data_IF_764128413477
#
_entry.id   IF_764128413477
#
_cell.length_a   1.000
_cell.length_b   1.000
_cell.length_c   1.000
_cell.angle_alpha   90.00
_cell.angle_beta   90.00
_cell.angle_gamma   90.00
#
_symmetry.space_group_name_H-M   'P 1'
#
loop_
_entity.id
_entity.type
_entity.pdbx_description
1 polymer ?
#
# COMPACT_ATOMS: atom_id res chain seq x y z
N UNK A 1 0.94 14.02 3.65
CA UNK A 1 0.04 14.78 3.09
C UNK A 1 -1.11 13.67 2.87
N UNK A 2 -1.98 13.76 3.98
CA UNK A 2 -3.34 12.73 3.61
C UNK A 2 -4.97 13.55 3.29
N UNK A 3 -5.30 12.69 2.38
CA UNK A 3 -6.38 12.82 2.27
C UNK A 3 -7.26 11.96 1.46
N UNK A 4 -8.10 11.15 3.06
CA UNK A 4 -8.57 9.91 3.01
C UNK A 4 -10.00 10.33 3.00
N UNK A 5 -10.65 9.45 1.81
CA UNK A 5 -11.84 9.48 1.38
C UNK A 5 -12.61 8.79 2.13
N UNK A 6 -12.55 7.17 2.32
CA UNK A 6 -13.05 6.02 3.31
C UNK A 6 -11.97 5.07 3.63
N UNK A 7 -12.20 4.59 4.74
CA UNK A 7 -11.61 3.43 5.44
C UNK A 7 -12.28 2.06 5.49
N UNK A 8 -11.92 0.89 5.21
CA UNK A 8 -12.63 -0.35 5.77
C UNK A 8 -11.82 -1.52 6.91
N UNK A 9 -12.79 -1.20 7.87
CA UNK A 9 -12.21 -2.24 9.21
C UNK A 9 -12.28 -3.78 8.37
N UNK A 10 -10.66 -3.64 8.82
CA UNK A 10 -10.68 -5.59 8.46
C UNK A 10 -10.02 -5.72 9.70
N UNK A 11 -9.95 -7.04 9.88
CA UNK A 11 -9.02 -7.35 11.02
C UNK A 11 -7.65 -8.44 10.21
N UNK A 12 -6.48 -8.18 11.27
CA UNK A 12 -5.17 -8.41 10.20
C UNK A 12 -4.81 -10.01 10.88
N UNK A 13 -3.96 -10.57 9.65
CA UNK A 13 -3.75 -12.11 9.99
C UNK A 13 -2.79 -12.07 10.24
N UNK A 14 -1.82 -11.20 10.21
CA UNK A 14 -0.30 -10.45 11.42
C UNK A 14 -0.24 -9.73 11.54
N UNK A 15 1.02 -9.56 12.65
CA UNK A 15 1.09 -7.97 12.71
C UNK A 15 1.51 -6.79 11.44
N UNK A 16 0.87 -5.88 11.64
CA UNK A 16 0.66 -5.12 10.66
C UNK A 16 1.24 -3.58 11.15
N UNK A 17 2.22 -3.25 10.14
CA UNK A 17 3.24 -1.78 10.65
C UNK A 17 2.09 -0.68 10.12
N UNK A 18 2.47 0.21 10.74
CA UNK A 18 1.62 1.29 10.34
C UNK A 18 2.01 2.13 8.38
N UNK A 19 1.57 2.60 8.02
CA UNK A 19 1.50 2.93 6.74
C UNK A 19 2.17 2.35 6.20
N UNK A 20 1.51 0.84 6.07
CA UNK A 20 2.10 0.00 4.66
C UNK A 20 1.12 -0.34 3.95
N UNK A 21 1.58 -0.51 2.54
CA UNK A 21 0.45 -1.44 1.78
C UNK A 21 0.11 -3.01 1.98
N UNK A 22 -1.55 -2.91 2.22
CA UNK A 22 -1.91 -4.22 2.57
C UNK A 22 -2.38 -5.25 1.61
N UNK A 23 -2.51 -6.30 1.61
CA UNK A 23 -3.39 -7.35 0.39
C UNK A 23 -4.17 -8.05 1.46
N UNK A 24 -5.44 -8.65 0.97
CA UNK A 24 -6.04 -9.29 1.35
C UNK A 24 -5.85 -10.99 2.21
N UNK A 25 -6.38 -10.91 3.41
CA UNK A 25 -5.09 -11.97 3.78
C UNK A 25 -6.25 -13.34 3.18
N UNK A 26 -6.23 -14.50 4.25
CA UNK A 26 -6.62 -16.26 3.93
C UNK A 26 -8.11 -16.50 4.50
N UNK A 27 -8.48 -15.07 4.87
CA UNK A 27 -9.98 -15.32 4.64
C UNK A 27 -11.05 -13.80 4.44
N UNK A 28 -11.99 -14.12 4.03
CA UNK A 28 -12.79 -12.49 3.63
C UNK A 28 -12.94 -11.76 5.38
N UNK A 29 -12.67 -10.47 5.10
CA UNK A 29 -12.65 -9.19 5.53
C UNK A 29 -10.81 -9.51 6.55
N UNK A 30 -9.91 -10.11 6.11
CA UNK A 30 -8.76 -10.15 7.02
C UNK A 30 -7.74 -9.19 5.59
N UNK A 31 -6.74 -8.59 6.11
CA UNK A 31 -5.92 -7.69 5.69
C UNK A 31 -4.02 -8.74 6.04
N UNK A 32 -2.92 -8.62 5.16
CA UNK A 32 -1.73 -8.63 5.64
C UNK A 32 -0.97 -7.85 4.90
N UNK A 33 0.20 -7.73 6.02
CA UNK A 33 0.95 -6.52 5.31
C UNK A 33 1.44 -6.81 3.92
N UNK A 34 1.53 -6.20 2.87
CA UNK A 34 2.29 -6.43 1.45
C UNK A 34 3.85 -6.87 1.72
N UNK A 35 3.95 -7.93 0.38
CA UNK A 35 5.21 -9.09 0.41
C UNK A 35 5.94 -8.47 -0.93
N UNK A 36 5.06 -8.59 -1.57
CA UNK A 36 5.54 -8.48 -3.30
C UNK A 36 5.20 -7.68 -4.04
N UNK A 37 5.57 -7.27 -4.99
CA UNK A 37 4.49 -6.52 -6.58
C UNK A 37 3.41 -7.48 -7.19
N UNK A 38 3.15 -8.33 -7.19
CA UNK A 38 2.17 -9.17 -7.53
C UNK A 38 1.51 -9.59 -6.56
N UNK A 39 1.33 -9.42 -5.17
CA UNK A 39 0.34 -9.42 -4.41
C UNK A 39 -1.37 -8.57 -4.75
N UNK A 40 -2.23 -8.87 -4.29
CA UNK A 40 -3.48 -8.64 -4.44
C UNK A 40 -3.60 -7.46 -3.26
N UNK A 41 -2.83 -6.10 -3.68
CA UNK A 41 -2.81 -5.41 -2.65
C UNK A 41 -4.30 -3.94 -2.55
N UNK A 42 -4.44 -3.90 -1.82
CA UNK A 42 -6.28 -3.39 -1.85
C UNK A 42 -6.17 -1.98 -1.03
N UNK A 43 -5.20 -1.32 -0.39
CA UNK A 43 -5.45 -0.57 0.50
C UNK A 43 -3.76 0.25 1.41
N UNK A 44 -4.24 0.41 2.03
CA UNK A 44 -2.90 1.01 2.89
C UNK A 44 -3.35 1.31 4.18
N UNK A 45 -2.94 0.60 5.17
CA UNK A 45 -2.82 0.76 7.06
C UNK A 45 -2.47 1.58 7.39
N UNK A 46 -3.53 2.65 8.29
CA UNK A 46 -3.58 3.83 9.10
C UNK A 46 -1.96 4.14 9.66
N UNK A 47 -2.28 5.20 10.69
CA UNK A 47 -1.42 5.47 11.55
C UNK A 47 -1.24 4.24 12.75
N UNK A 48 -2.16 3.34 13.05
CA UNK A 48 -2.20 2.31 14.09
C UNK A 48 -1.40 0.81 13.98
N UNK A 49 -2.26 0.65 12.80
CA UNK A 49 -1.26 -0.97 12.39
C UNK A 49 -2.00 -1.57 13.22
N UNK A 50 -1.49 -2.88 13.31
CA UNK A 50 -2.02 -4.20 14.17
C UNK A 50 -0.86 -4.67 14.10
N UNK A 51 -0.95 -4.63 16.07
CA UNK A 51 0.59 -5.51 17.14
C UNK A 51 0.05 -6.95 17.17
N UNK A 52 -0.44 -7.36 16.45
CA UNK A 52 -1.01 -8.70 16.45
C UNK A 52 -1.80 -9.49 15.31
N UNK A 53 -1.79 -10.71 15.38
CA UNK A 53 -2.98 -11.41 14.74
C UNK A 53 -4.13 -10.97 15.12
N UNK A 54 -5.72 -10.78 14.30
CA UNK A 54 -6.94 -10.98 14.88
C UNK A 54 -6.73 -9.58 15.46
N UNK A 55 -6.00 -8.44 15.82
CA UNK A 55 -6.32 -6.90 15.97
C UNK A 55 -7.28 -6.62 14.52
N UNK A 56 -8.16 -5.80 14.73
CA UNK A 56 -8.40 -4.76 13.90
C UNK A 56 -7.37 -4.08 13.60
N UNK A 57 -7.66 -3.39 12.16
CA UNK A 57 -7.05 -2.68 11.58
C UNK A 57 -8.30 -1.89 10.39
N UNK A 58 -7.96 -0.45 10.50
CA UNK A 58 -8.48 0.47 9.32
C UNK A 58 -7.95 0.39 8.29
N UNK A 59 -8.02 0.19 7.15
CA UNK A 59 -7.36 0.31 5.78
C UNK A 59 -7.79 1.61 4.95
N UNK A 60 -7.04 2.34 4.44
CA UNK A 60 -7.63 3.64 3.93
C UNK A 60 -7.66 3.02 1.90
N UNK A 61 -9.12 3.04 1.74
CA UNK A 61 -9.12 2.28 0.53
C UNK A 61 -9.29 3.17 -0.99
N UNK A 62 -9.25 4.39 -0.27
CA UNK A 62 -9.86 5.66 -0.86
C UNK A 62 -9.37 6.79 -0.74
N UNK A 63 -8.71 8.16 -1.63
CA UNK A 63 -8.02 9.80 -1.45
C UNK A 63 -7.00 9.23 -1.66
N UNK A 64 -6.53 9.96 -0.63
CA UNK A 64 -4.94 10.41 -0.51
C UNK A 64 -4.49 9.18 0.89
N UNK A 65 -3.64 8.57 1.23
CA UNK A 65 -3.07 7.80 1.86
C UNK A 65 -1.96 8.38 2.44
N UNK A 66 -0.74 8.06 3.93
CA UNK A 66 0.19 7.76 3.70
C UNK A 66 1.12 6.70 3.86
N UNK A 67 1.88 6.55 3.19
CA UNK A 67 2.69 5.39 3.30
C UNK A 67 3.65 5.56 3.10
N UNK A 68 4.69 4.17 4.15
CA UNK A 68 5.94 4.59 4.09
C UNK A 68 6.75 3.88 2.66
N UNK A 69 7.64 5.08 1.83
CA UNK A 69 8.84 4.53 1.05
C UNK A 69 9.97 3.90 1.31
N UNK A 70 9.95 2.36 0.62
CA UNK A 70 11.12 1.95 0.41
C UNK A 70 12.17 2.28 -0.70
N UNK A 71 12.15 3.25 -1.46
CA UNK A 71 12.99 3.31 -2.54
C UNK A 71 12.86 5.12 -2.84
N UNK A 72 13.84 5.78 -3.40
CA UNK A 72 13.69 6.40 -4.18
C UNK A 72 12.54 6.57 -4.91
N UNK A 73 11.36 7.44 -5.05
CA UNK A 73 10.16 7.80 -5.89
C UNK A 73 9.57 8.98 -6.20
N UNK A 74 9.25 9.40 -7.46
CA UNK A 74 9.28 10.67 -7.83
C UNK A 74 7.80 11.30 -7.73
N UNK A 75 7.32 12.06 -7.74
CA UNK A 75 5.51 12.26 -7.80
C UNK A 75 5.36 11.97 -9.56
N UNK A 76 4.23 11.33 -9.09
CA UNK A 76 3.18 10.87 -10.29
C UNK A 76 3.73 9.11 -10.56
N UNK A 77 4.50 8.66 -10.09
CA UNK A 77 5.37 7.28 -10.07
C UNK A 77 4.09 6.49 -9.88
N UNK A 78 3.52 5.13 -10.75
CA UNK A 78 3.09 4.22 -9.59
C UNK A 78 3.66 3.54 -8.63
N UNK A 79 2.98 3.20 -7.59
CA UNK A 79 3.43 2.70 -6.34
C UNK A 79 3.22 0.89 -5.96
N UNK A 80 4.14 0.34 -5.78
CA UNK A 80 3.81 -0.88 -5.71
C UNK A 80 4.17 -1.28 -4.31
N UNK A 81 3.78 -2.83 -3.90
CA UNK A 81 4.46 -3.45 -2.60
C UNK A 81 6.35 -3.42 -2.73
N UNK A 82 7.03 -3.31 -1.97
CA UNK A 82 7.88 -4.23 -1.41
C UNK A 82 7.93 -5.61 -0.24
N UNK A 83 8.90 -5.92 0.20
CA UNK A 83 8.85 -7.29 0.37
C UNK A 83 8.25 -7.10 1.84
N UNK A 84 8.55 -5.64 2.19
CA UNK A 84 7.68 -4.96 3.84
C UNK A 84 6.84 -4.00 3.78
N UNK A 85 5.96 -4.19 2.68
CA UNK A 85 4.26 -3.51 2.75
C UNK A 85 5.19 -1.83 2.02
N UNK A 86 6.10 -1.46 2.02
CA UNK A 86 6.65 -0.24 1.55
C UNK A 86 6.80 0.27 0.32
N UNK A 87 5.92 1.22 -0.25
CA UNK A 87 6.24 2.33 -1.73
C UNK A 87 7.30 1.45 -2.60
N UNK A 88 7.24 0.94 -3.48
CA UNK A 88 8.29 1.24 -4.48
C UNK A 88 7.72 1.15 -5.62
N UNK A 89 8.63 1.79 -6.72
CA UNK A 89 8.05 2.25 -7.93
C UNK A 89 7.62 1.00 -9.16
N UNK A 90 6.48 0.81 -9.32
CA UNK A 90 5.67 0.06 -10.14
C UNK A 90 6.38 -0.38 -11.64
N UNK A 91 6.68 -1.77 -11.94
CA UNK A 91 7.68 -1.62 -13.36
C UNK A 91 6.30 -2.36 -14.49
N UNK A 92 6.79 -2.45 -15.42
CA UNK A 92 6.37 -3.16 -16.14
C UNK A 92 5.20 -4.81 -16.08
N UNK A 93 4.51 -5.08 -16.31
CA UNK A 93 3.67 -6.11 -15.73
C UNK A 93 3.41 -6.19 -14.24
N UNK A 94 3.72 -5.38 -13.64
CA UNK A 94 3.30 -5.28 -11.57
C UNK A 94 2.40 -4.59 -11.56
N UNK A 95 1.15 -4.65 -10.92
CA UNK A 95 0.18 -4.64 -10.29
C UNK A 95 0.45 -2.65 -9.85
N UNK A 96 -0.53 -1.92 -9.22
CA UNK A 96 0.35 -0.84 -8.29
C UNK A 96 -0.97 -0.65 -7.66
N UNK A 97 -1.12 0.14 -6.64
CA UNK A 97 -2.34 0.90 -5.95
C UNK A 97 -2.77 1.94 -5.83
N UNK A 98 -1.75 2.66 -6.55
CA UNK A 98 -1.57 4.20 -6.98
C UNK A 98 -0.47 4.57 -7.43
N UNK A 99 -0.64 6.30 -6.87
CA UNK A 99 0.22 7.41 -7.57
C UNK A 99 0.96 7.56 -6.56
N UNK A 100 2.13 7.99 -6.80
CA UNK A 100 2.62 8.67 -5.79
C UNK A 100 2.57 10.32 -5.96
N UNK A 101 2.26 11.28 -4.53
CA UNK A 101 1.22 12.27 -4.26
C UNK A 101 2.55 13.25 -4.10
N UNK A 102 3.83 12.82 -3.43
CA UNK A 102 5.12 13.78 -3.22
C UNK A 102 6.16 12.73 -3.52
N UNK A 103 7.27 13.62 -3.75
CA UNK A 103 8.75 12.79 -4.38
C UNK A 103 9.22 12.53 -2.73
N UNK A 104 10.41 11.27 -2.58
CA UNK A 104 10.50 10.86 -1.60
C UNK A 104 11.69 9.90 -1.94
N UNK A 105 12.72 9.70 -0.58
CA UNK A 105 13.51 8.18 -0.81
C UNK A 105 13.22 7.52 0.51
N UNK A 106 13.85 6.15 0.52
CA UNK A 106 14.38 4.92 1.14
C UNK A 106 13.53 5.62 2.80
N UNK A 107 12.87 5.01 3.33
CA UNK A 107 12.39 5.69 5.02
C UNK A 107 11.64 6.99 5.25
N UNK A 108 11.34 7.64 4.17
CA UNK A 108 10.33 8.64 4.32
C UNK A 108 8.83 8.56 4.30
N UNK A 109 7.66 8.77 4.73
CA UNK A 109 6.66 8.65 4.61
C UNK A 109 6.07 9.61 3.47
N UNK A 110 6.01 9.02 2.52
CA UNK A 110 4.93 9.57 1.45
C UNK A 110 3.67 9.90 1.28
N UNK A 111 3.65 10.00 0.07
CA UNK A 111 1.82 9.97 -0.09
C UNK A 111 1.21 9.42 -0.88
N UNK A 112 0.42 8.41 -1.69
CA UNK A 112 -0.17 7.96 -2.32
C UNK A 112 -1.66 7.76 -2.87
N UNK A 113 -2.13 8.40 -3.92
CA UNK A 113 -2.80 8.57 -4.58
C UNK A 113 -4.08 7.29 -4.89
N UNK A 114 -4.90 6.43 -3.88
CA UNK A 114 -5.50 5.25 -4.64
C UNK A 114 -5.79 5.05 -5.54
N UNK A 115 -5.57 4.58 -6.41
CA UNK A 115 -5.69 3.90 -7.95
C UNK A 115 -5.30 2.74 -8.28
N UNK A 116 -5.98 1.88 -7.24
CA UNK A 116 -5.15 0.42 -8.31
C UNK A 116 -5.35 -0.08 -10.06
N UNK A 117 -4.47 -0.35 -10.41
CA UNK A 117 -4.39 -0.51 -11.49
C UNK A 117 -2.94 -1.58 -12.15
N UNK A 118 -2.25 -1.77 -13.12
CA UNK A 118 -1.45 -2.25 -13.67
C UNK A 118 -1.07 -2.02 -14.73
N UNK A 119 0.46 -1.84 -14.75
CA UNK A 119 1.21 -1.13 -15.63
C UNK A 119 1.55 -2.06 -16.79
N UNK A 120 1.00 -1.69 -18.06
CA UNK A 120 1.58 -2.92 -19.11
C UNK A 120 2.72 -3.09 -19.71
N UNK A 121 2.57 -4.67 -19.86
CA UNK A 121 4.07 -4.81 -20.27
C UNK A 121 4.70 -4.12 -21.51
N UNK A 122 6.04 -3.91 -21.43
CA UNK A 122 6.83 -3.17 -22.35
C UNK A 122 6.57 -3.66 -23.65
N UNK A 123 6.24 -3.06 -24.68
CA UNK A 123 5.59 -3.73 -26.15
C UNK A 123 4.79 -4.52 -26.32
N UNK A 124 3.90 -4.00 -25.13
CA UNK A 124 2.15 -4.73 -25.52
C UNK A 124 1.25 -3.79 -25.87
#
# INVERSE_FOLDING_TARGET
>A
MRNELFLKACYAGAAILPFRIVKHGAADGFAVQGAAAADLTFGVSDSMGATAANDPVDIVRGGIAEVAYGATIVRGQPLTSDANGQAVVATAGQRYIGFAEVSGVSGDRGSVFIAPGYVPNAGA
#
